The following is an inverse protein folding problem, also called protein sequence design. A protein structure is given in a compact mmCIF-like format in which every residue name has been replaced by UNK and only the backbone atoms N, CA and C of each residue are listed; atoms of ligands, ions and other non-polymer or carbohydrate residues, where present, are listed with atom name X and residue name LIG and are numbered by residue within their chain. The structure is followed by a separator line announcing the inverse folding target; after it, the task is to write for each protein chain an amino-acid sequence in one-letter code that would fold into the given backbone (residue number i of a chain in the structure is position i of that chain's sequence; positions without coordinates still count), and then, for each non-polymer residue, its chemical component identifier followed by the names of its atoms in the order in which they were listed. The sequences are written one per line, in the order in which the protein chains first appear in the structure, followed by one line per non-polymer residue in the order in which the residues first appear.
data_IF_323866743389
#
_entry.id   IF_323866743389
#
_cell.length_a   1.000
_cell.length_b   1.000
_cell.length_c   1.000
_cell.angle_alpha   90.00
_cell.angle_beta   90.00
_cell.angle_gamma   90.00
#
_symmetry.space_group_name_H-M   'P 1'
#
loop_
_entity.id
_entity.type
_entity.pdbx_description
1 polymer ?
#
# COMPACT_ATOMS: atom_id res chain seq x y z
N UNK A 1 -1.28 -19.15 26.41
CA UNK A 1 -1.08 -20.31 25.97
C UNK A 1 -1.74 -20.60 24.13
N UNK A 2 -0.64 -21.13 23.79
CA UNK A 2 -1.09 -20.95 21.83
C UNK A 2 -2.51 -21.69 22.09
N UNK A 3 -2.89 -22.12 22.83
CA UNK A 3 -4.18 -23.22 22.68
C UNK A 3 -5.53 -21.95 22.85
N UNK A 4 -5.21 -20.93 23.58
CA UNK A 4 -6.36 -19.71 23.94
C UNK A 4 -6.32 -18.85 22.65
N UNK A 5 -5.63 -19.24 21.23
CA UNK A 5 -6.34 -18.29 20.26
C UNK A 5 -6.87 -19.16 19.39
N UNK A 6 -8.19 -18.63 18.77
CA UNK A 6 -9.28 -19.05 18.00
C UNK A 6 -8.85 -18.86 16.63
N UNK A 7 -8.43 -19.47 15.49
CA UNK A 7 -8.92 -19.48 14.31
C UNK A 7 -10.42 -19.39 13.48
N UNK A 8 -10.83 -19.04 12.68
CA UNK A 8 -11.87 -18.53 11.97
C UNK A 8 -11.75 -19.39 10.60
N UNK A 9 -12.52 -20.11 10.50
CA UNK A 9 -12.81 -20.97 8.66
C UNK A 9 -13.45 -20.41 7.64
N UNK A 10 -14.53 -19.90 8.41
CA UNK A 10 -15.34 -19.12 7.84
C UNK A 10 -16.51 -17.93 8.31
N UNK A 11 -17.41 -17.14 8.01
CA UNK A 11 -17.65 -16.01 8.75
C UNK A 11 -18.78 -16.95 9.63
N UNK A 12 -19.16 -17.82 9.23
CA UNK A 12 -20.89 -18.13 10.35
C UNK A 12 -19.70 -18.94 11.90
N UNK A 13 -18.40 -19.12 11.74
CA UNK A 13 -17.70 -19.61 12.56
C UNK A 13 -16.98 -18.66 13.54
N UNK A 14 -17.01 -17.31 12.77
CA UNK A 14 -16.20 -16.07 13.30
C UNK A 14 -17.63 -15.69 14.12
N UNK A 15 -19.10 -15.67 13.50
CA UNK A 15 -20.23 -14.92 14.42
C UNK A 15 -20.59 -15.89 15.43
N UNK A 16 -20.37 -17.18 15.26
CA UNK A 16 -20.31 -17.97 16.52
C UNK A 16 -19.31 -17.80 17.82
N UNK A 17 -18.19 -17.81 17.61
CA UNK A 17 -17.07 -17.04 18.21
C UNK A 17 -17.28 -15.49 18.75
N UNK A 18 -17.81 -14.43 18.39
CA UNK A 18 -17.69 -13.43 18.58
C UNK A 18 -18.91 -13.15 19.19
N UNK A 19 -20.20 -13.84 19.41
CA UNK A 19 -21.53 -13.79 20.28
C UNK A 19 -20.89 -14.65 21.22
N UNK A 20 -19.88 -15.59 21.23
CA UNK A 20 -19.36 -16.26 22.54
C UNK A 20 -19.69 -15.71 23.64
N UNK A 21 -19.78 -15.77 24.80
CA UNK A 21 -19.68 -15.44 26.51
C UNK A 21 -18.29 -16.79 26.74
N UNK A 22 -17.84 -17.13 25.96
CA UNK A 22 -16.83 -18.54 26.42
C UNK A 22 -15.19 -17.99 26.80
N UNK A 23 -14.36 -17.68 27.78
CA UNK A 23 -13.58 -16.95 27.67
C UNK A 23 -12.35 -17.62 26.84
N UNK A 24 -12.54 -18.61 26.58
CA UNK A 24 -11.67 -19.11 25.25
C UNK A 24 -11.93 -18.34 24.30
N UNK A 25 -12.89 -17.60 23.47
CA UNK A 25 -13.12 -16.70 22.43
C UNK A 25 -13.01 -15.83 22.42
N UNK A 26 -12.06 -15.49 23.80
CA UNK A 26 -11.85 -13.78 23.77
C UNK A 26 -10.82 -12.89 22.83
N UNK A 27 -9.78 -14.23 22.54
CA UNK A 27 -8.94 -13.49 21.75
C UNK A 27 -9.41 -14.85 20.12
N UNK A 28 -10.23 -13.92 19.11
CA UNK A 28 -10.12 -14.72 17.76
C UNK A 28 -9.19 -13.95 16.70
N UNK A 29 -8.57 -14.67 15.76
CA UNK A 29 -7.84 -14.30 14.73
C UNK A 29 -8.78 -14.38 13.74
N UNK A 30 -8.93 -13.49 12.37
CA UNK A 30 -9.61 -13.84 11.44
C UNK A 30 -8.92 -12.77 10.32
N UNK A 31 -9.80 -12.75 8.99
CA UNK A 31 -9.53 -11.52 8.34
C UNK A 31 -10.37 -10.62 8.10
N UNK A 32 -9.63 -9.48 7.70
CA UNK A 32 -10.46 -8.21 7.25
C UNK A 32 -11.74 -8.66 6.09
N UNK A 33 -11.49 -9.19 5.49
CA UNK A 33 -12.82 -10.09 4.74
C UNK A 33 -14.04 -10.39 5.13
N UNK A 34 -13.33 -11.76 6.25
CA UNK A 34 -14.44 -12.38 7.00
C UNK A 34 -15.32 -11.05 7.78
N UNK A 35 -14.14 -10.36 8.26
CA UNK A 35 -15.13 -9.26 9.14
C UNK A 35 -15.87 -7.99 8.25
N UNK A 36 -15.59 -7.68 7.64
CA UNK A 36 -16.16 -6.87 6.88
C UNK A 36 -18.08 -7.64 5.87
N UNK A 37 -17.94 -8.66 6.02
CA UNK A 37 -18.95 -9.47 5.89
C UNK A 37 -19.92 -9.62 7.13
N UNK A 38 -19.48 -9.11 8.26
CA UNK A 38 -20.67 -8.72 9.95
C UNK A 38 -20.60 -7.94 9.49
N UNK A 39 -22.42 -7.72 8.27
CA UNK A 39 -23.09 -6.24 8.05
C UNK A 39 -24.54 -7.28 8.22
N UNK A 40 -25.54 -5.94 9.08
CA UNK A 40 -26.89 -5.79 9.08
C UNK A 40 -27.34 -6.49 7.51
N UNK A 41 -28.21 -7.46 7.44
CA UNK A 41 -29.15 -7.91 6.22
C UNK A 41 -27.94 -7.92 4.96
N UNK A 42 -27.23 -8.41 4.73
CA UNK A 42 -26.21 -9.37 4.13
C UNK A 42 -25.95 -10.39 4.59
N UNK A 43 -26.55 -11.84 4.40
CA UNK A 43 -25.86 -12.95 4.57
C UNK A 43 -26.74 -13.43 5.99
N UNK A 44 -26.47 -14.36 6.75
CA UNK A 44 -26.89 -14.79 8.12
C UNK A 44 -26.87 -13.75 9.09
N UNK A 45 -26.66 -12.93 9.35
CA UNK A 45 -26.80 -11.90 10.25
C UNK A 45 -28.23 -11.23 10.54
N UNK A 46 -28.84 -11.02 11.38
CA UNK A 46 -30.13 -10.36 11.87
C UNK A 46 -29.28 -9.21 12.50
N UNK A 47 -30.12 -7.90 12.18
CA UNK A 47 -30.04 -6.69 13.06
C UNK A 47 -29.95 -7.04 14.41
N UNK A 48 -30.61 -7.60 15.09
CA UNK A 48 -30.77 -8.02 16.27
C UNK A 48 -29.28 -8.20 16.71
N UNK A 49 -28.69 -9.36 16.19
CA UNK A 49 -27.15 -9.90 16.81
C UNK A 49 -26.64 -8.90 16.44
N UNK A 50 -26.44 -8.21 15.14
CA UNK A 50 -25.15 -7.09 15.02
C UNK A 50 -25.09 -6.26 15.79
N UNK A 51 -26.60 -5.65 16.67
CA UNK A 51 -26.15 -4.79 17.37
C UNK A 51 -26.24 -5.32 19.17
N UNK A 52 -26.23 -6.39 19.13
CA UNK A 52 -25.73 -7.59 20.72
C UNK A 52 -24.13 -7.33 20.50
N UNK A 53 -23.54 -7.75 19.36
CA UNK A 53 -22.58 -7.51 18.95
C UNK A 53 -21.75 -6.55 19.23
N UNK A 54 -22.45 -5.44 18.27
CA UNK A 54 -22.24 -3.65 18.88
C UNK A 54 -21.97 -3.41 20.16
N UNK A 55 -22.56 -4.18 20.97
CA UNK A 55 -22.62 -3.29 22.41
C UNK A 55 -21.61 -4.23 23.30
N UNK A 56 -20.65 -5.05 22.60
CA UNK A 56 -19.94 -5.53 23.35
C UNK A 56 -18.41 -4.61 23.30
N UNK A 57 -17.39 -4.68 24.26
CA UNK A 57 -16.30 -4.36 24.34
C UNK A 57 -15.41 -4.93 23.27
N UNK A 58 -14.85 -4.88 22.19
CA UNK A 58 -14.17 -5.40 21.37
C UNK A 58 -13.00 -4.28 21.05
N UNK A 59 -11.30 -5.11 20.85
CA UNK A 59 -10.54 -4.65 20.65
C UNK A 59 -10.07 -5.25 19.41
N UNK A 60 -9.76 -4.31 18.22
CA UNK A 60 -9.31 -4.38 16.96
C UNK A 60 -7.81 -4.24 16.95
N UNK A 61 -6.75 -5.06 16.81
CA UNK A 61 -5.25 -4.93 16.33
C UNK A 61 -5.49 -5.34 14.81
N UNK A 62 -5.15 -4.62 14.19
CA UNK A 62 -4.88 -5.00 12.30
C UNK A 62 -3.81 -4.55 12.71
N UNK A 63 -2.97 -5.67 11.88
CA UNK A 63 -2.05 -5.51 11.25
C UNK A 63 -1.51 -5.15 10.06
N UNK A 64 -0.47 -5.21 8.86
CA UNK A 64 -0.24 -4.35 7.71
C UNK A 64 -1.47 -3.38 7.14
N UNK A 65 -1.62 -2.01 8.31
CA UNK A 65 -3.02 -1.41 8.15
C UNK A 65 -3.03 -0.25 7.16
N UNK A 66 -1.74 -0.59 6.61
CA UNK A 66 -1.51 0.26 4.88
C UNK A 66 -2.43 -0.13 3.83
N UNK A 67 -2.23 -1.08 3.86
CA UNK A 67 -2.57 -1.75 2.68
C UNK A 67 -4.26 -1.14 2.10
N UNK A 68 -3.81 -0.61 0.93
CA UNK A 68 -5.15 -0.01 0.78
C UNK A 68 -6.51 -0.53 -0.32
N UNK A 69 -6.79 -1.69 0.37
CA UNK A 69 -8.11 -2.13 0.84
C UNK A 69 -8.46 -2.30 2.13
N UNK A 70 -8.00 -1.79 2.85
CA UNK A 70 -8.33 -1.31 4.04
C UNK A 70 -9.36 -0.26 4.48
N UNK A 71 -9.38 0.54 3.55
CA UNK A 71 -10.62 1.87 3.37
C UNK A 71 -11.59 1.55 3.89
N UNK A 72 -12.26 0.90 2.54
CA UNK A 72 -13.87 0.41 2.43
C UNK A 72 -14.18 -0.04 3.67
N UNK A 73 -13.63 -1.67 3.87
CA UNK A 73 -13.92 -3.32 4.70
C UNK A 73 -13.83 -2.26 6.49
N UNK A 74 -12.75 -1.34 6.40
CA UNK A 74 -12.80 -0.77 7.83
C UNK A 74 -13.95 -0.36 8.33
N UNK A 75 -14.42 0.76 7.30
CA UNK A 75 -15.40 1.09 7.33
C UNK A 75 -16.69 0.63 7.63
N UNK A 76 -17.10 -0.20 6.80
CA UNK A 76 -17.50 -1.49 7.07
C UNK A 76 -17.96 -1.92 9.02
N UNK A 77 -16.61 -2.13 8.98
CA UNK A 77 -16.07 -3.09 10.34
C UNK A 77 -16.54 -1.71 11.28
N UNK A 78 -16.09 -0.61 10.61
CA UNK A 78 -16.11 0.86 11.96
C UNK A 78 -17.99 0.75 11.99
N UNK A 79 -18.85 0.56 11.54
CA UNK A 79 -20.49 1.09 11.06
C UNK A 79 -20.92 -0.20 11.97
N UNK A 80 -20.49 -1.30 11.72
CA UNK A 80 -21.06 -2.48 12.84
C UNK A 80 -20.39 -2.29 14.18
N UNK A 81 -19.22 -2.13 14.63
CA UNK A 81 -18.56 -2.12 15.87
C UNK A 81 -18.41 -1.05 15.85
N UNK A 82 -19.49 0.34 16.16
CA UNK A 82 -19.24 1.48 16.82
C UNK A 82 -18.47 1.95 18.31
N UNK A 83 -18.74 0.57 18.57
CA UNK A 83 -18.14 1.20 20.32
C UNK A 83 -16.62 0.54 20.23
N UNK A 84 -16.32 -0.40 19.31
CA UNK A 84 -14.67 -0.77 19.39
C UNK A 84 -13.47 0.31 19.53
N UNK A 85 -12.16 -0.41 19.93
CA UNK A 85 -11.34 0.04 19.68
C UNK A 85 -10.59 -0.27 18.42
N UNK A 86 -9.73 0.66 18.27
CA UNK A 86 -8.99 0.02 16.64
C UNK A 86 -7.64 0.39 16.92
N UNK A 87 -6.55 -0.39 16.82
CA UNK A 87 -5.19 -0.40 16.49
C UNK A 87 -4.77 -0.85 15.27
N UNK A 88 -3.56 0.03 14.74
CA UNK A 88 -3.05 -0.43 13.67
C UNK A 88 -1.67 -0.93 13.56
N UNK A 89 -1.10 -2.03 12.78
CA UNK A 89 0.46 -1.79 13.07
C UNK A 89 0.28 -2.36 11.92
N UNK A 90 1.85 -1.50 11.35
CA UNK A 90 2.43 -1.28 10.02
C UNK A 90 4.05 -1.14 9.60
N UNK A 91 4.88 -1.44 9.13
CA UNK A 91 6.22 -1.42 9.37
C UNK A 91 6.20 0.24 7.93
N UNK A 92 5.24 0.35 6.98
CA UNK A 92 4.84 1.57 5.92
C UNK A 92 3.61 2.45 6.36
N UNK A 93 4.02 3.60 7.19
CA UNK A 93 2.78 4.08 7.29
C UNK A 93 2.69 4.83 6.01
N UNK A 94 1.56 5.08 5.87
CA UNK A 94 0.67 6.43 4.66
C UNK A 94 0.93 7.56 5.13
N UNK A 95 1.92 8.60 4.73
CA UNK A 95 1.76 9.71 5.11
C UNK A 95 1.11 10.59 4.12
N UNK A 96 1.37 11.95 4.30
CA UNK A 96 0.84 13.05 3.23
C UNK A 96 1.49 12.97 1.73
N UNK A 97 2.69 12.91 1.77
CA UNK A 97 3.58 12.54 0.92
C UNK A 97 3.35 11.41 -0.36
N UNK A 98 3.34 10.37 0.28
CA UNK A 98 2.82 8.92 -0.26
C UNK A 98 1.43 8.69 -0.08
N UNK A 99 0.66 9.82 -0.20
CA UNK A 99 -0.30 9.39 -0.20
C UNK A 99 -1.81 8.78 -0.93
N UNK A 100 -2.54 7.68 -0.97
CA UNK A 100 -2.97 7.14 -1.60
C UNK A 100 -4.63 6.95 -1.31
N UNK A 101 -5.30 7.13 -2.66
CA UNK A 101 -7.19 6.94 -2.50
C UNK A 101 -7.33 8.23 -1.44
N UNK A 102 -6.31 9.31 -1.39
CA UNK A 102 -7.13 10.03 -0.75
C UNK A 102 -6.86 9.84 0.74
N UNK A 103 -6.06 9.04 1.52
CA UNK A 103 -6.33 8.42 2.75
C UNK A 103 -4.65 8.73 3.44
N UNK A 104 -4.51 8.87 4.79
CA UNK A 104 -3.24 8.59 5.73
C UNK A 104 -3.37 7.61 6.30
N UNK A 105 -2.79 7.04 6.91
CA UNK A 105 -2.65 5.68 7.83
C UNK A 105 -3.03 6.58 9.52
N UNK A 106 -2.77 7.99 9.75
CA UNK A 106 -3.45 8.43 10.81
C UNK A 106 -4.68 9.20 10.47
N UNK A 107 -5.26 9.78 9.28
CA UNK A 107 -6.55 9.95 9.13
C UNK A 107 -7.73 8.18 9.69
N UNK A 108 -7.18 7.37 9.21
CA UNK A 108 -8.10 6.14 9.49
C UNK A 108 -7.35 6.01 10.87
N UNK A 109 -6.31 5.84 11.44
CA UNK A 109 -6.25 5.50 12.53
C UNK A 109 -5.91 6.14 13.55
N UNK A 110 -5.74 7.02 13.56
CA UNK A 110 -5.21 8.76 14.90
C UNK A 110 -3.38 8.65 14.89
N UNK A 111 -3.39 9.37 15.60
CA UNK A 111 -1.75 10.03 16.31
C UNK A 111 -1.44 8.50 16.10
N UNK A 112 0.33 8.53 15.53
CA UNK A 112 0.88 7.55 16.20
C UNK A 112 1.65 7.02 17.71
N UNK A 113 0.89 6.07 18.36
CA UNK A 113 1.10 6.21 19.73
C UNK A 113 2.61 5.61 20.19
N UNK A 114 3.35 4.64 19.04
CA UNK A 114 4.45 3.76 19.58
C UNK A 114 5.28 4.07 17.79
N UNK A 115 6.46 4.20 17.64
CA UNK A 115 7.06 4.09 16.38
C UNK A 115 8.41 3.14 16.68
N UNK A 116 8.90 2.71 16.42
CA UNK A 116 10.37 1.66 16.36
C UNK A 116 10.41 1.71 14.76
N UNK A 117 11.63 2.60 15.03
CA UNK A 117 12.78 2.78 13.54
C UNK A 117 13.64 1.53 12.99
N UNK A 118 13.88 1.39 11.93
CA UNK A 118 15.39 0.10 11.48
C UNK A 118 16.14 0.99 12.09
N UNK A 119 16.53 2.21 12.31
CA UNK A 119 17.51 3.06 12.68
C UNK A 119 17.49 2.63 14.51
N UNK A 120 16.70 2.55 14.84
CA UNK A 120 16.03 2.23 16.89
C UNK A 120 16.99 0.65 16.50
N UNK A 121 16.02 -0.52 15.44
CA UNK A 121 16.66 -1.67 15.05
C UNK A 121 17.80 -2.29 15.07
N UNK A 122 18.55 -1.19 14.25
CA UNK A 122 20.50 -1.46 14.30
C UNK A 122 20.41 -0.78 15.23
N UNK A 123 20.69 0.56 15.86
CA UNK A 123 21.18 0.86 17.29
C UNK A 123 20.71 -0.09 18.78
N UNK A 124 20.01 -0.66 18.95
CA UNK A 124 19.42 -1.42 19.74
C UNK A 124 19.76 -3.43 19.31
N UNK A 125 20.58 -3.33 18.21
CA UNK A 125 21.29 -4.75 17.60
C UNK A 125 20.13 -5.92 17.79
N UNK A 126 19.02 -5.24 17.38
CA UNK A 126 17.69 -6.43 17.24
C UNK A 126 18.02 -6.27 15.58
N UNK A 127 18.15 -5.28 14.12
CA UNK A 127 18.46 -5.77 13.21
C UNK A 127 20.02 -5.25 12.77
N UNK A 128 20.81 -5.76 11.91
CA UNK A 128 22.09 -5.81 11.26
C UNK A 128 22.15 -4.21 10.30
N UNK A 129 23.00 -3.89 10.44
CA UNK A 129 23.46 -2.33 9.91
C UNK A 129 23.59 -3.27 8.62
N UNK A 130 24.18 -1.99 7.76
CA UNK A 130 24.14 -1.90 6.35
C UNK A 130 24.91 -0.61 5.24
N UNK A 131 25.49 -1.18 4.70
CA UNK A 131 26.10 -0.33 3.80
C UNK A 131 25.99 -0.44 2.33
N UNK A 132 24.86 0.84 2.40
CA UNK A 132 24.62 0.15 0.53
C UNK A 132 25.44 0.68 -0.18
N UNK A 133 26.08 0.02 -0.98
CA UNK A 133 26.86 -0.01 -2.29
C UNK A 133 26.03 0.22 -3.44
N UNK A 134 25.76 1.60 -3.91
CA UNK A 134 25.96 1.73 -5.21
C UNK A 134 26.31 2.21 -6.47
N UNK A 135 25.73 1.35 -7.26
CA UNK A 135 26.85 0.97 -8.54
C UNK A 135 25.79 2.03 -9.51
N UNK A 136 26.35 2.77 -10.37
CA UNK A 136 25.92 3.28 -11.58
C UNK A 136 26.25 2.95 -13.06
N UNK A 137 25.02 1.80 -13.22
CA UNK A 137 25.73 0.61 -14.60
C UNK A 137 25.65 1.88 -15.79
N UNK A 138 24.46 2.91 -15.84
CA UNK A 138 24.36 3.51 -16.83
C UNK A 138 24.67 5.04 -16.47
N UNK A 139 24.57 6.18 -17.60
CA UNK A 139 24.68 7.26 -17.12
C UNK A 139 23.07 8.28 -17.85
N UNK A 140 22.31 8.24 -16.77
CA UNK A 140 20.82 9.31 -17.16
C UNK A 140 20.91 9.48 -18.33
N UNK A 141 22.01 10.83 -18.84
CA UNK A 141 21.56 11.05 -19.95
C UNK A 141 22.26 10.40 -21.38
N UNK A 142 22.65 9.22 -21.22
CA UNK A 142 23.05 8.70 -22.49
C UNK A 142 21.93 7.70 -22.65
N UNK A 143 21.19 6.74 -21.65
CA UNK A 143 20.05 6.41 -21.63
C UNK A 143 18.91 7.21 -22.34
N UNK A 144 18.70 8.21 -21.36
CA UNK A 144 17.59 9.36 -22.43
C UNK A 144 17.65 9.58 -23.58
N UNK A 145 19.04 9.67 -23.91
CA UNK A 145 19.04 10.20 -25.54
C UNK A 145 18.56 9.12 -26.35
N UNK A 146 19.03 7.84 -25.92
CA UNK A 146 19.13 6.34 -26.84
C UNK A 146 17.58 6.58 -26.77
N UNK A 147 17.28 6.74 -25.73
CA UNK A 147 14.95 6.62 -26.16
C UNK A 147 14.46 7.19 -26.75
N UNK A 148 15.26 8.82 -26.66
CA UNK A 148 14.68 10.26 -27.61
C UNK A 148 14.30 9.77 -28.72
N UNK A 149 16.04 9.61 -29.16
CA UNK A 149 16.23 8.96 -30.92
C UNK A 149 15.72 7.83 -31.22
N UNK A 150 15.35 6.77 -30.58
CA UNK A 150 14.16 5.89 -30.98
C UNK A 150 12.96 6.46 -30.73
N UNK A 151 12.41 7.26 -30.27
CA UNK A 151 10.97 7.60 -30.63
C UNK A 151 11.02 8.56 -31.12
N UNK A 152 11.91 9.59 -31.90
CA UNK A 152 11.80 10.50 -32.66
C UNK A 152 12.20 9.64 -34.06
N UNK A 153 12.72 8.35 -34.29
CA UNK A 153 12.64 7.76 -35.41
C UNK A 153 13.96 7.97 -36.36
N UNK A 154 15.18 8.50 -35.53
CA UNK A 154 16.03 9.13 -35.71
C UNK A 154 17.34 8.66 -35.36
N UNK A 155 18.66 8.45 -36.02
CA UNK A 155 19.71 7.48 -36.12
C UNK A 155 21.01 8.14 -35.14
N UNK A 156 20.52 9.51 -35.65
CA UNK A 156 21.70 10.39 -35.07
C UNK A 156 20.73 11.88 -34.65
N UNK A 157 21.50 12.57 -33.28
CA UNK A 157 20.87 13.84 -32.77
C UNK A 157 20.63 14.66 -33.37
N UNK A 158 21.51 15.28 -34.49
CA UNK A 158 21.36 16.01 -35.70
C UNK A 158 20.19 15.39 -36.83
N UNK A 159 20.03 13.99 -36.95
CA UNK A 159 19.30 13.97 -37.58
C UNK A 159 17.61 14.31 -37.05
N UNK A 160 17.81 14.18 -35.55
CA UNK A 160 16.43 14.37 -35.16
C UNK A 160 16.30 16.11 -34.54
N UNK A 161 17.33 16.76 -34.84
CA UNK A 161 17.15 18.36 -35.08
C UNK A 161 16.86 19.02 -35.99
N UNK A 162 17.43 18.47 -37.25
CA UNK A 162 17.10 18.96 -38.91
C UNK A 162 15.32 18.63 -39.18
N UNK A 163 14.73 18.32 -38.47
CA UNK A 163 13.09 17.82 -38.60
C UNK A 163 12.28 18.47 -37.38
N UNK A 164 11.61 18.90 -37.64
CA UNK A 164 10.88 20.01 -36.25
C UNK A 164 10.13 18.93 -35.84
N UNK A 165 9.38 17.97 -36.48
CA UNK A 165 8.21 17.10 -35.99
C UNK A 165 8.98 16.00 -34.70
N UNK A 166 10.31 15.60 -35.20
CA UNK A 166 11.43 14.44 -34.69
C UNK A 166 11.70 15.57 -33.73
N UNK A 167 12.56 16.78 -33.91
CA UNK A 167 13.23 17.68 -32.70
C UNK A 167 12.34 17.49 -31.13
N UNK A 168 10.64 17.85 -31.61
CA UNK A 168 10.03 18.05 -30.50
C UNK A 168 9.68 16.54 -29.96
N UNK A 169 9.89 15.35 -30.42
CA UNK A 169 9.80 14.43 -29.89
C UNK A 169 11.29 14.11 -29.07
N UNK A 170 11.75 14.64 -29.85
CA UNK A 170 13.52 13.90 -29.16
C UNK A 170 13.50 14.60 -27.70
N UNK A 171 13.23 16.00 -28.05
CA UNK A 171 13.29 17.34 -26.22
C UNK A 171 12.19 17.09 -25.78
N UNK A 172 10.97 16.21 -25.65
CA UNK A 172 10.26 15.78 -25.01
C UNK A 172 10.77 14.43 -23.98
N UNK A 173 11.74 13.84 -24.75
CA UNK A 173 12.03 12.86 -23.60
C UNK A 173 13.73 13.08 -23.17
N UNK A 174 14.08 13.81 -23.70
CA UNK A 174 15.45 14.57 -22.95
C UNK A 174 15.15 15.20 -22.06
N UNK A 175 14.04 16.26 -21.38
CA UNK A 175 13.30 16.93 -20.54
C UNK A 175 12.87 15.82 -18.97
N UNK A 176 13.73 16.16 -18.51
CA UNK A 176 13.11 15.75 -16.95
C UNK A 176 12.02 15.81 -16.48
N UNK A 177 11.38 16.99 -16.45
CA UNK A 177 10.53 17.44 -16.16
C UNK A 177 9.62 17.18 -16.80
N UNK A 178 9.44 16.80 -17.85
CA UNK A 178 8.39 16.13 -19.34
C UNK A 178 7.98 14.53 -18.82
N UNK A 179 9.46 13.77 -19.00
CA UNK A 179 9.57 12.50 -18.85
C UNK A 179 10.40 11.77 -17.81
N UNK A 180 10.26 11.46 -16.40
CA UNK A 180 11.04 10.86 -15.77
C UNK A 180 11.72 9.83 -15.85
N UNK A 181 12.73 9.93 -14.58
CA UNK A 181 13.84 8.27 -15.30
C UNK A 181 12.86 6.74 -14.91
N UNK A 182 12.74 6.67 -13.99
CA UNK A 182 11.44 5.46 -13.27
C UNK A 182 10.20 6.13 -13.22
N UNK A 183 9.63 5.16 -13.65
CA UNK A 183 7.71 5.17 -13.61
C UNK A 183 7.39 6.26 -12.22
N UNK A 184 6.09 6.64 -12.53
CA UNK A 184 5.84 7.53 -11.37
C UNK A 184 4.35 7.39 -11.33
N UNK A 185 3.58 7.29 -10.33
CA UNK A 185 2.39 7.29 -9.72
C UNK A 185 1.97 8.41 -9.66
N UNK A 186 0.62 8.94 -10.12
CA UNK A 186 -0.48 9.79 -9.83
C UNK A 186 -1.06 10.00 -8.65
N UNK A 187 -1.66 10.69 -7.88
CA UNK A 187 -2.18 10.82 -6.10
C UNK A 187 -3.44 9.99 -7.11
N UNK A 188 -4.19 10.01 -8.28
CA UNK A 188 -5.12 9.18 -8.53
C UNK A 188 -4.79 7.85 -8.38
N UNK A 189 -3.58 7.36 -8.45
CA UNK A 189 -2.77 5.46 -8.54
C UNK A 189 -2.73 5.29 -9.89
N UNK A 190 -2.61 6.33 -10.90
CA UNK A 190 -2.39 6.26 -12.23
C UNK A 190 -0.69 6.29 -12.44
N UNK A 191 -0.41 5.22 -13.21
CA UNK A 191 0.55 4.83 -13.47
C UNK A 191 1.36 5.55 -14.78
N UNK A 192 2.39 7.11 -14.80
CA UNK A 192 2.84 7.41 -15.11
C UNK A 192 4.11 6.82 -15.59
N UNK A 193 4.16 6.22 -16.95
CA UNK A 193 5.67 5.84 -17.91
C UNK A 193 7.10 6.66 -17.37
N UNK A 194 8.16 6.37 -17.43
CA UNK A 194 9.51 6.93 -16.88
C UNK A 194 10.07 6.45 -18.49
N UNK A 195 11.39 6.86 -18.64
CA UNK A 195 12.54 6.47 -19.50
C UNK A 195 12.45 5.27 -19.42
N UNK A 196 12.99 4.14 -18.43
CA UNK A 196 13.30 2.87 -17.99
C UNK A 196 12.37 1.88 -18.69
N UNK A 197 10.95 2.02 -18.58
CA UNK A 197 9.92 1.97 -19.43
C UNK A 197 9.82 1.46 -20.73
N UNK A 198 10.59 2.06 -21.38
CA UNK A 198 11.14 2.55 -23.13
C UNK A 198 12.45 1.65 -23.07
N UNK A 199 13.04 1.41 -22.21
CA UNK A 199 14.20 0.13 -22.54
C UNK A 199 14.34 -1.17 -22.24
N UNK A 200 15.11 -1.46 -23.64
CA UNK A 200 15.16 -3.10 -24.44
C UNK A 200 16.26 -3.33 -23.26
N UNK A 201 15.85 -5.42 -23.23
CA UNK A 201 16.66 -5.90 -22.68
C UNK A 201 18.50 -5.68 -22.90
N UNK A 202 18.71 -5.28 -24.06
CA UNK A 202 19.55 -4.95 -24.83
C UNK A 202 20.48 -4.16 -24.23
N UNK A 203 19.49 -2.88 -23.76
CA UNK A 203 19.75 -1.72 -23.68
C UNK A 203 20.26 -1.79 -22.36
N UNK A 204 19.77 -2.42 -21.40
CA UNK A 204 20.35 -3.10 -20.12
C UNK A 204 21.86 -3.79 -19.76
N UNK A 205 22.24 -3.92 -20.72
CA UNK A 205 23.54 -5.07 -20.74
C UNK A 205 24.84 -4.20 -21.29
#
# INVERSE_FOLDING_TARGET
DVDDVQGTENTDVLKAKLASIDPKDTLIVTSIQKMSNIKAGEGHITEKEVKKLADKRIVFIIDECHRSTFGEMLQDIRHSFPNALYFGFTGTPIHEENRKKGSTTSMVFGDCLHRYSIADGIRDGNVLGFDPYMVLTYRDKDVRQAVALQKAKAATVEEAQADPAKAEVFYHYMDPNQMPMGPMETQAGERIKGIEDYLTSAQYA
#
